data_IF_989158545644
#
_entry.id   IF_989158545644
#
_cell.length_a   1.000
_cell.length_b   1.000
_cell.length_c   1.000
_cell.angle_alpha   90.00
_cell.angle_beta   90.00
_cell.angle_gamma   90.00
#
_symmetry.space_group_name_H-M   'P 1'
#
loop_
_entity.id
_entity.type
_entity.pdbx_description
1 polymer ?
#
# COMPACT_ATOMS: atom_id res chain seq x y z
N UNK A 1 -23.05 -15.85 2.46
CA UNK A 1 -22.23 -15.57 2.13
C UNK A 1 -22.22 -14.26 1.91
N UNK A 2 -22.46 -13.77 3.26
CA UNK A 2 -22.38 -12.06 3.65
C UNK A 2 -21.73 -11.71 4.51
N UNK A 3 -21.30 -12.95 5.80
CA UNK A 3 -20.91 -12.15 6.52
C UNK A 3 -19.29 -11.80 6.49
N UNK A 4 -18.34 -12.74 6.02
CA UNK A 4 -16.99 -12.66 5.54
C UNK A 4 -16.29 -11.67 4.22
N UNK A 5 -16.95 -11.61 3.92
CA UNK A 5 -16.90 -9.91 3.22
C UNK A 5 -17.10 -8.78 3.83
N UNK A 6 -18.02 -8.43 4.91
CA UNK A 6 -18.32 -7.70 5.61
C UNK A 6 -16.88 -7.76 7.31
N UNK A 7 -16.80 -8.82 7.24
CA UNK A 7 -15.57 -8.85 8.37
C UNK A 7 -14.55 -8.34 7.92
N UNK A 8 -14.11 -8.68 6.36
CA UNK A 8 -12.91 -8.50 5.27
C UNK A 8 -12.89 -6.46 5.12
N UNK A 9 -13.66 -6.09 4.84
CA UNK A 9 -13.85 -5.16 4.70
C UNK A 9 -13.65 -3.98 6.26
N UNK A 10 -14.04 -4.47 7.38
CA UNK A 10 -13.87 -4.19 8.11
C UNK A 10 -12.29 -4.26 8.63
N UNK A 11 -12.05 -5.30 8.57
CA UNK A 11 -10.96 -5.79 8.82
C UNK A 11 -9.52 -4.80 7.76
N UNK A 12 -9.63 -5.22 6.73
CA UNK A 12 -9.12 -3.62 6.00
C UNK A 12 -8.87 -2.59 6.49
N UNK A 13 -10.37 -1.95 7.18
CA UNK A 13 -10.39 -0.28 7.21
C UNK A 13 -9.29 -0.79 8.45
N UNK A 14 -9.53 -0.93 9.33
CA UNK A 14 -8.47 -1.29 10.97
C UNK A 14 -7.21 -1.02 10.62
N UNK A 15 -6.63 -2.22 9.90
CA UNK A 15 -5.68 -1.87 9.73
C UNK A 15 -4.72 -0.94 8.50
N UNK A 16 -5.62 -0.36 7.49
CA UNK A 16 -5.55 0.85 6.75
C UNK A 16 -5.27 2.11 7.95
N UNK A 17 -6.21 2.22 9.16
CA UNK A 17 -6.10 3.14 9.97
C UNK A 17 -4.90 3.19 10.61
N UNK A 18 -4.56 1.33 10.97
CA UNK A 18 -3.26 1.27 12.04
C UNK A 18 -2.39 1.57 11.15
N UNK A 19 -2.34 1.21 10.04
CA UNK A 19 -0.73 2.08 8.90
C UNK A 19 -1.03 3.37 8.71
N UNK A 20 -1.85 4.20 8.95
CA UNK A 20 -1.72 5.86 8.74
C UNK A 20 -1.30 6.39 10.05
N UNK A 21 -1.66 5.75 11.41
CA UNK A 21 -1.01 5.93 12.51
C UNK A 21 0.64 5.82 12.63
N UNK A 22 0.91 4.84 11.67
CA UNK A 22 2.78 4.94 12.00
C UNK A 22 3.02 5.04 11.76
N UNK A 23 4.45 5.92 12.66
CA UNK A 23 5.34 6.80 12.33
C UNK A 23 5.94 6.76 11.01
N UNK A 24 6.34 5.65 10.44
CA UNK A 24 7.25 5.12 9.14
C UNK A 24 6.69 5.90 7.83
N UNK A 25 4.95 5.26 8.19
CA UNK A 25 4.15 5.53 7.26
C UNK A 25 3.75 7.02 6.89
N UNK A 26 3.59 7.87 8.15
CA UNK A 26 3.37 8.93 7.98
C UNK A 26 4.98 9.54 7.63
N UNK A 27 6.08 9.41 7.99
CA UNK A 27 7.17 9.89 7.33
C UNK A 27 7.44 10.02 5.98
N UNK A 28 6.61 8.89 5.19
CA UNK A 28 6.76 8.69 4.07
C UNK A 28 5.55 9.27 3.48
N UNK A 29 4.64 9.68 3.88
CA UNK A 29 3.47 10.34 3.35
C UNK A 29 3.74 12.00 3.58
N UNK A 30 4.65 12.64 3.93
CA UNK A 30 5.32 13.70 3.84
C UNK A 30 6.79 13.97 2.73
N UNK A 31 6.93 12.95 2.32
CA UNK A 31 7.80 13.02 1.25
C UNK A 31 7.06 12.99 -0.36
N UNK A 32 6.90 13.99 -1.20
CA UNK A 32 6.27 14.74 -2.22
C UNK A 32 6.73 13.42 -3.31
N UNK A 33 8.05 13.51 -3.40
CA UNK A 33 8.63 12.12 -4.21
C UNK A 33 7.64 10.99 -4.26
N UNK A 34 7.99 10.28 -2.74
CA UNK A 34 7.26 9.27 -2.23
C UNK A 34 5.81 9.02 -2.84
N UNK A 35 5.04 9.69 -2.25
CA UNK A 35 3.69 9.98 -2.96
C UNK A 35 3.33 9.31 -4.21
N UNK A 36 4.34 10.76 -5.03
CA UNK A 36 4.13 10.44 -6.28
C UNK A 36 4.51 8.78 -7.14
N UNK A 37 4.91 8.28 -7.05
CA UNK A 37 5.41 6.87 -6.96
C UNK A 37 4.54 5.74 -6.53
N UNK A 38 4.08 5.92 -5.32
CA UNK A 38 2.93 5.24 -4.83
C UNK A 38 1.82 5.42 -5.26
N UNK A 39 1.52 6.51 -5.91
CA UNK A 39 0.13 7.06 -6.65
C UNK A 39 0.28 6.41 -8.14
N UNK A 40 1.56 6.38 -8.56
CA UNK A 40 1.74 5.78 -10.49
C UNK A 40 1.76 4.67 -10.31
N UNK A 41 1.92 3.82 -9.11
CA UNK A 41 2.13 2.20 -8.74
C UNK A 41 1.09 1.42 -8.53
N UNK A 42 0.27 1.29 -9.67
CA UNK A 42 -1.35 0.81 -9.44
C UNK A 42 -1.09 -1.11 -8.76
N UNK A 43 0.09 -1.39 -9.24
CA UNK A 43 0.19 -2.96 -8.48
C UNK A 43 0.68 -2.52 -6.78
N UNK A 44 1.08 -1.77 -5.92
CA UNK A 44 1.14 -1.52 -4.90
C UNK A 44 -0.03 -0.87 -4.34
N UNK A 45 -0.84 -0.12 -5.17
CA UNK A 45 -2.06 0.36 -4.87
C UNK A 45 -3.31 -0.55 -4.36
N UNK A 46 -3.38 -1.39 -5.77
CA UNK A 46 -4.05 -2.94 -5.44
C UNK A 46 -3.82 -3.86 -4.62
N UNK A 47 -2.08 -3.85 -3.46
CA UNK A 47 -1.72 -5.04 -2.65
C UNK A 47 -1.88 -4.06 -1.13
N UNK A 48 -2.56 -2.70 -1.51
CA UNK A 48 -2.63 -2.60 -0.13
C UNK A 48 -4.33 -2.25 0.05
N UNK A 49 -4.77 -2.49 -1.16
CA UNK A 49 -6.05 -3.11 -0.85
C UNK A 49 -6.57 -4.38 -0.37
N UNK A 50 -5.36 -5.25 -0.20
CA UNK A 50 -5.19 -6.57 0.40
C UNK A 50 -4.91 -6.90 1.53
N UNK A 51 -6.47 -6.92 3.03
CA UNK A 51 -5.91 -7.16 4.42
C UNK A 51 -4.87 -7.98 5.15
N UNK A 52 -4.53 -9.31 4.20
CA UNK A 52 -3.59 -10.03 4.23
C UNK A 52 -2.13 -9.33 3.76
N UNK A 53 -1.92 -8.56 3.16
CA UNK A 53 -0.81 -7.88 2.49
C UNK A 53 -0.24 -6.61 3.82
N UNK A 54 -1.75 -5.59 3.94
CA UNK A 54 -1.37 -5.06 5.35
C UNK A 54 -1.21 -5.59 6.41
N UNK A 55 -1.49 -6.73 6.78
CA UNK A 55 -1.05 -7.72 8.38
C UNK A 55 0.44 -8.13 7.90
N UNK A 56 0.79 -8.56 6.64
CA UNK A 56 2.39 -8.44 6.72
C UNK A 56 3.40 -7.04 7.08
N UNK A 57 3.02 -5.77 6.00
CA UNK A 57 3.67 -4.89 5.84
C UNK A 57 3.28 -3.86 7.73
N UNK A 58 2.17 -4.42 8.43
CA UNK A 58 2.52 -3.85 9.78
C UNK A 58 3.32 -4.61 10.63
N UNK A 59 3.56 -5.80 10.49
CA UNK A 59 4.27 -6.83 11.37
C UNK A 59 5.65 -7.01 10.93
N UNK A 60 5.89 -6.51 9.69
CA UNK A 60 7.40 -6.86 9.52
C UNK A 60 7.93 -5.86 8.48
N UNK A 61 9.29 -6.31 9.26
CA UNK A 61 10.17 -4.68 8.68
C UNK A 61 10.92 -5.06 7.69
N UNK A 62 11.32 -6.26 6.68
CA UNK A 62 11.62 -6.77 5.60
C UNK A 62 10.30 -6.62 4.68
N UNK A 63 9.29 -6.77 5.17
CA UNK A 63 7.86 -6.44 4.11
C UNK A 63 7.93 -5.12 3.84
N UNK A 64 8.28 -4.01 4.70
CA UNK A 64 8.11 -2.81 4.46
C UNK A 64 9.50 -2.18 3.77
N UNK A 65 10.86 -2.76 3.76
CA UNK A 65 11.34 -2.57 3.16
C UNK A 65 11.53 -3.14 1.66
N UNK A 66 10.66 -4.48 1.55
CA UNK A 66 10.29 -4.33 0.11
C UNK A 66 9.97 -3.34 -0.88
N UNK A 67 8.42 -3.38 0.40
CA UNK A 67 7.38 -2.55 -0.13
C UNK A 67 8.43 -1.16 -0.93
N UNK A 68 9.10 -0.78 0.05
CA UNK A 68 9.64 0.57 -0.03
C UNK A 68 10.41 0.42 -1.89
N UNK A 69 11.47 -0.39 -1.66
CA UNK A 69 11.92 -0.71 -3.10
C UNK A 69 10.97 -0.78 -3.93
N UNK A 70 10.25 -1.32 -3.54
CA UNK A 70 8.89 -1.67 -5.13
C UNK A 70 8.31 -0.37 -5.51
N UNK A 71 8.14 0.47 -4.30
CA UNK A 71 7.34 1.84 -5.13
C UNK A 71 8.47 2.69 -5.44
N UNK A 72 9.67 2.74 -4.89
CA UNK A 72 10.66 4.00 -5.49
C UNK A 72 11.64 2.94 -6.84
N UNK A 73 11.10 1.87 -7.54
CA UNK A 73 11.77 1.01 -8.31
C UNK A 73 10.65 0.28 -8.99
N UNK A 74 9.28 0.23 -9.16
CA UNK A 74 8.94 -0.07 -9.58
C UNK A 74 9.06 -0.94 -11.12
N UNK A 75 8.42 -1.98 -11.49
CA UNK A 75 8.41 -2.51 -12.73
C UNK A 75 7.78 -1.94 -13.73
N UNK A 76 7.82 -1.50 -14.83
CA UNK A 76 7.45 -0.72 -16.03
C UNK A 76 5.71 -1.11 -15.92
N UNK A 77 5.55 -2.79 -15.88
CA UNK A 77 4.52 -3.30 -16.12
C UNK A 77 3.44 -3.04 -14.70
N UNK A 78 4.08 -2.41 -13.87
CA UNK A 78 3.61 -2.03 -12.50
C UNK A 78 3.21 -0.67 -12.27
N UNK A 79 3.57 0.33 -13.29
CA UNK A 79 2.85 1.70 -13.39
C UNK A 79 1.36 1.86 -14.26
N UNK A 80 0.70 2.56 -13.55
CA UNK A 80 -0.20 3.09 -14.34
C UNK A 80 -0.45 3.67 -15.88
N UNK A 81 -0.36 3.19 -16.62
CA UNK A 81 -0.92 3.91 -18.15
C UNK A 81 -0.64 5.21 -18.45
N UNK A 82 0.25 5.68 -18.71
CA UNK A 82 -0.22 7.18 -18.76
C UNK A 82 -0.35 7.62 -19.64
N UNK A 83 -1.69 7.42 -19.79
CA UNK A 83 -2.34 8.12 -20.98
C UNK A 83 -2.52 9.20 -20.91
N UNK A 84 -1.43 9.14 -22.02
CA UNK A 84 -1.34 10.69 -23.07
C UNK A 84 -2.57 11.12 -23.59
N UNK A 85 -2.85 12.14 -22.72
CA UNK A 85 -3.75 13.38 -22.80
C UNK A 85 -3.30 14.54 -23.96
#
# INVERSE_FOLDING_TARGET
MNMDYYHEVIDHRKLSEELHRTPWWESLMHNDRFKEALHQNYHMRLQLGDSSYLKKLLRSESERQTFLSQVYHPSPEHLANTDED
#
